data_IF_557224986809
#
_entry.id   IF_557224986809
#
_cell.length_a   1.000
_cell.length_b   1.000
_cell.length_c   1.000
_cell.angle_alpha   90.00
_cell.angle_beta   90.00
_cell.angle_gamma   90.00
#
_symmetry.space_group_name_H-M   'P 1'
#
loop_
_entity.id
_entity.type
_entity.pdbx_description
1 polymer ?
#
# COMPACT_ATOMS: atom_id res chain seq x y z
N UNK A 1 -17.07 -25.60 -9.36
CA UNK A 1 -17.23 -23.58 -8.98
C UNK A 1 -15.99 -23.37 -8.54
N UNK A 2 -15.73 -22.19 -9.80
CA UNK A 2 -14.62 -21.38 -9.60
C UNK A 2 -14.85 -20.83 -8.22
N UNK A 3 -14.04 -20.75 -7.21
CA UNK A 3 -13.73 -20.11 -6.16
C UNK A 3 -13.34 -18.49 -6.63
N UNK A 4 -14.18 -17.70 -6.10
CA UNK A 4 -14.17 -16.35 -7.08
C UNK A 4 -13.28 -15.74 -5.84
N UNK A 5 -11.75 -16.28 -6.58
CA UNK A 5 -10.72 -15.11 -5.25
C UNK A 5 -10.55 -14.10 -5.85
N UNK A 6 -11.75 -13.32 -5.46
CA UNK A 6 -11.62 -11.79 -5.45
C UNK A 6 -10.61 -11.50 -4.45
N UNK A 7 -9.21 -10.24 -4.77
CA UNK A 7 -8.80 -9.57 -3.71
C UNK A 7 -8.96 -8.31 -2.97
N UNK A 8 -10.32 -7.74 -3.83
CA UNK A 8 -11.40 -7.09 -2.55
C UNK A 8 -12.23 -7.15 -3.66
N UNK A 9 -13.48 -6.89 -2.87
CA UNK A 9 -15.04 -6.45 -3.28
C UNK A 9 -15.64 -5.74 -3.55
N UNK A 10 -16.94 -5.48 -4.56
CA UNK A 10 -17.41 -4.61 -4.09
C UNK A 10 -18.43 -4.64 -3.74
N UNK A 11 -19.29 -4.35 -2.70
CA UNK A 11 -20.61 -4.11 -1.87
C UNK A 11 -21.71 -2.64 -2.05
N UNK A 12 -22.37 -3.39 -1.89
CA UNK A 12 -24.01 -2.10 -2.02
C UNK A 12 -24.13 -2.03 -0.29
N UNK A 13 -23.91 -0.56 -0.59
CA UNK A 13 -24.18 -0.04 0.41
C UNK A 13 -25.03 0.54 0.74
N UNK A 14 -26.03 1.68 1.07
CA UNK A 14 -26.60 3.27 1.40
C UNK A 14 -26.58 3.25 -0.12
N UNK A 15 -27.18 2.32 -1.11
CA UNK A 15 -27.43 2.78 -2.02
C UNK A 15 -25.99 3.11 -3.34
N UNK A 16 -25.05 2.72 -2.69
CA UNK A 16 -23.91 3.12 -3.61
C UNK A 16 -22.73 1.79 -3.37
N UNK A 17 -22.14 1.35 -4.59
CA UNK A 17 -21.44 0.47 -4.83
C UNK A 17 -19.77 1.07 -3.97
N UNK A 18 -18.90 0.31 -3.29
CA UNK A 18 -18.49 0.59 -2.15
C UNK A 18 -16.97 -0.41 -2.39
N UNK A 19 -15.90 -0.43 -2.23
CA UNK A 19 -14.86 -0.90 -2.16
C UNK A 19 -14.83 -1.70 -0.78
N UNK A 20 -14.63 -3.14 -0.37
CA UNK A 20 -14.13 -3.38 0.67
C UNK A 20 -13.07 -4.87 0.72
N UNK A 21 -12.89 -4.97 1.94
CA UNK A 21 -11.83 -6.47 2.18
C UNK A 21 -12.97 -7.33 3.08
N UNK A 22 -12.11 -8.85 2.75
CA UNK A 22 -12.96 -9.64 4.28
C UNK A 22 -11.84 -9.61 5.00
N UNK A 23 -12.79 -9.39 6.27
CA UNK A 23 -11.93 -8.68 7.70
C UNK A 23 -11.28 -9.71 8.36
N UNK A 24 -10.36 -9.97 8.14
CA UNK A 24 -9.30 -11.07 8.71
C UNK A 24 -8.87 -11.09 10.17
N UNK A 25 -9.62 -10.13 10.83
CA UNK A 25 -10.14 -9.86 12.34
C UNK A 25 -11.42 -9.36 13.21
N UNK A 26 -12.63 -10.48 12.93
CA UNK A 26 -13.72 -10.30 12.83
C UNK A 26 -13.83 -9.66 13.91
N UNK A 27 -15.03 -8.08 14.18
CA UNK A 27 -15.64 -7.01 14.81
C UNK A 27 -14.53 -6.06 14.74
N UNK A 28 -13.33 -6.38 14.51
CA UNK A 28 -12.54 -4.93 14.49
C UNK A 28 -12.31 -3.95 13.72
N UNK A 29 -12.66 -2.91 13.86
CA UNK A 29 -12.43 -1.83 12.94
C UNK A 29 -10.85 -0.89 13.41
N UNK A 30 -10.12 -0.35 12.50
CA UNK A 30 -8.81 0.04 12.48
C UNK A 30 -8.88 1.89 12.36
N UNK A 31 -9.91 2.29 11.77
CA UNK A 31 -10.11 3.61 11.71
C UNK A 31 -11.67 4.64 11.06
N UNK A 32 -12.54 3.70 12.21
CA UNK A 32 -14.41 3.88 11.85
C UNK A 32 -14.57 3.55 10.67
N UNK A 33 -14.06 2.11 9.46
CA UNK A 33 -15.08 1.86 8.70
C UNK A 33 -16.01 1.03 9.03
N UNK A 34 -17.21 1.46 7.72
CA UNK A 34 -18.31 0.50 8.50
C UNK A 34 -17.88 -1.03 7.65
N UNK A 35 -18.27 -1.93 8.86
CA UNK A 35 -18.39 -3.14 8.63
C UNK A 35 -19.80 -3.59 8.23
N UNK A 36 -19.27 -4.74 7.15
CA UNK A 36 -20.97 -5.36 6.57
C UNK A 36 -20.98 -6.64 6.93
N UNK A 37 -22.03 -7.69 7.58
CA UNK A 37 -21.79 -8.87 7.66
C UNK A 37 -22.61 -9.42 6.58
N UNK A 38 -22.28 -10.53 5.09
CA UNK A 38 -22.77 -10.96 4.65
C UNK A 38 -22.53 -12.72 4.52
N UNK A 39 -23.57 -13.52 4.80
CA UNK A 39 -23.68 -15.05 4.17
C UNK A 39 -22.19 -15.37 5.73
N UNK A 40 -22.56 -15.12 6.89
CA UNK A 40 -21.44 -15.49 8.03
C UNK A 40 -19.97 -14.71 7.67
N UNK A 41 -20.07 -14.09 6.47
CA UNK A 41 -18.13 -13.56 6.41
C UNK A 41 -18.29 -11.80 6.75
N UNK A 42 -17.86 -11.63 7.17
CA UNK A 42 -17.63 -10.19 7.72
C UNK A 42 -16.59 -9.46 6.84
N UNK A 43 -17.04 -8.06 6.17
CA UNK A 43 -16.40 -7.28 5.58
C UNK A 43 -16.03 -5.92 6.07
N UNK A 44 -15.27 -5.49 5.49
CA UNK A 44 -14.82 -4.49 5.89
C UNK A 44 -14.76 -2.70 4.68
N UNK A 45 -15.72 -1.95 4.74
CA UNK A 45 -15.32 -0.77 3.80
C UNK A 45 -14.25 -0.49 3.89
N UNK A 46 -13.83 0.10 2.25
CA UNK A 46 -12.71 0.44 1.79
C UNK A 46 -12.43 1.84 1.61
N UNK A 47 -12.52 3.18 2.17
CA UNK A 47 -12.48 3.98 2.10
C UNK A 47 -11.58 4.83 1.18
N UNK A 48 -11.84 4.91 0.14
CA UNK A 48 -10.71 5.71 -1.11
C UNK A 48 -10.12 7.05 -0.73
N UNK A 49 -11.24 7.96 0.13
CA UNK A 49 -10.70 9.20 1.03
C UNK A 49 -9.38 8.69 1.57
N UNK A 50 -9.07 7.64 2.01
CA UNK A 50 -8.41 7.68 3.20
C UNK A 50 -7.11 6.71 2.77
N UNK A 51 -7.47 5.90 1.65
CA UNK A 51 -6.18 5.02 1.38
C UNK A 51 -6.15 5.39 -0.15
N UNK A 52 -5.29 5.96 -0.50
CA UNK A 52 -4.70 5.85 -2.06
C UNK A 52 -4.48 4.59 -2.80
N UNK A 53 -4.50 3.82 -2.22
CA UNK A 53 -4.51 2.46 -3.16
C UNK A 53 -6.27 2.02 -3.14
N UNK A 54 -6.86 2.33 -2.41
CA UNK A 54 -8.49 2.59 -2.77
C UNK A 54 -8.82 3.60 -3.36
N UNK A 55 -8.40 4.41 -3.72
CA UNK A 55 -8.22 5.81 -4.66
C UNK A 55 -7.96 5.14 -6.14
N UNK A 56 -6.46 4.44 -5.75
CA UNK A 56 -6.04 3.89 -7.14
C UNK A 56 -7.26 2.83 -7.85
N UNK A 57 -7.41 2.24 -6.91
CA UNK A 57 -8.81 0.62 -7.49
C UNK A 57 -9.82 1.48 -8.35
N UNK A 58 -10.57 2.52 -7.49
CA UNK A 58 -11.51 3.57 -8.35
C UNK A 58 -11.04 4.05 -9.76
N UNK A 59 -10.15 4.53 -9.10
CA UNK A 59 -9.29 4.77 -10.64
C UNK A 59 -8.73 4.15 -11.66
N UNK A 60 -9.17 2.85 -11.97
CA UNK A 60 -8.70 2.01 -12.93
C UNK A 60 -7.55 1.63 -12.48
N UNK A 61 -7.02 0.95 -11.82
CA UNK A 61 -5.83 0.38 -11.37
C UNK A 61 -6.41 -1.15 -12.29
N UNK A 62 -5.00 -1.30 -13.24
CA UNK A 62 -5.52 -2.90 -14.05
C UNK A 62 -4.52 -4.08 -13.47
N UNK A 63 -3.26 -3.13 -12.52
CA UNK A 63 -2.45 -4.74 -11.62
C UNK A 63 -2.38 -4.72 -10.85
N UNK A 64 -3.36 -5.96 -10.14
CA UNK A 64 -3.09 -5.86 -8.52
C UNK A 64 -2.69 -6.91 -7.69
N UNK A 65 -1.11 -6.75 -7.52
CA UNK A 65 -0.86 -8.06 -7.24
C UNK A 65 -0.54 -8.05 -5.82
N UNK A 66 -1.58 -7.97 -4.93
CA UNK A 66 -1.37 -8.41 -3.67
C UNK A 66 -2.76 -9.33 -3.36
N UNK A 67 -1.99 -10.51 -3.35
CA UNK A 67 -3.09 -11.78 -3.32
C UNK A 67 -2.91 -12.44 -1.98
N UNK A 68 -4.07 -13.65 -1.30
CA UNK A 68 -3.68 -14.65 -0.41
C UNK A 68 -1.99 -14.75 -0.75
N UNK A 69 -1.45 -15.14 0.43
CA UNK A 69 0.00 -15.69 0.33
C UNK A 69 1.45 -14.59 0.55
N UNK A 70 0.90 -13.62 -0.57
CA UNK A 70 1.42 -12.59 -0.76
C UNK A 70 3.08 -12.04 0.07
N UNK A 71 4.05 -11.58 -0.14
CA UNK A 71 4.77 -11.17 0.77
C UNK A 71 5.16 -9.42 0.51
N UNK A 72 4.88 -8.64 1.67
CA UNK A 72 4.87 -7.15 1.26
C UNK A 72 5.39 -6.49 2.18
N UNK A 73 6.58 -5.63 1.44
CA UNK A 73 7.11 -4.36 2.20
C UNK A 73 6.73 -3.45 2.16
N UNK A 74 5.91 -2.48 3.11
CA UNK A 74 5.08 -1.44 3.26
C UNK A 74 6.08 -0.20 3.40
N UNK A 75 6.58 0.86 3.16
CA UNK A 75 7.32 1.89 3.49
C UNK A 75 5.81 3.00 3.77
N UNK A 76 6.28 3.34 4.80
CA UNK A 76 4.98 4.85 5.43
C UNK A 76 4.07 4.18 6.07
N UNK A 77 3.74 3.36 6.64
CA UNK A 77 2.36 2.40 7.43
C UNK A 77 1.61 3.68 7.81
N UNK A 78 2.16 4.88 8.45
CA UNK A 78 1.21 5.91 9.07
C UNK A 78 0.74 5.46 10.26
N UNK A 79 -0.63 5.68 10.54
CA UNK A 79 -1.84 4.84 11.29
C UNK A 79 -2.25 3.31 11.01
N UNK A 80 -1.87 2.55 10.18
CA UNK A 80 -2.48 1.55 9.45
C UNK A 80 -3.56 1.39 8.21
N UNK A 81 -4.04 3.09 8.11
CA UNK A 81 -5.49 2.55 7.72
C UNK A 81 -5.59 1.31 5.90
N UNK A 82 -4.11 2.02 5.03
CA UNK A 82 -3.96 1.43 3.79
C UNK A 82 -3.73 -0.09 4.59
N UNK A 83 -2.62 -0.12 5.16
CA UNK A 83 -1.85 -1.68 5.07
C UNK A 83 -2.62 -2.67 6.03
N UNK A 84 -3.91 -2.35 6.31
CA UNK A 84 -4.84 -3.36 7.27
C UNK A 84 -5.43 -3.65 5.98
N UNK A 85 -6.31 -2.95 5.02
CA UNK A 85 -6.78 -3.64 4.08
C UNK A 85 -5.53 -4.74 3.22
N UNK A 86 -4.47 -4.22 2.74
CA UNK A 86 -3.70 -5.42 2.35
C UNK A 86 -3.26 -6.38 3.70
N UNK A 87 -2.92 -6.53 4.38
CA UNK A 87 -3.56 -7.22 5.31
C UNK A 87 -4.84 -8.59 5.61
N UNK A 88 -5.56 -7.92 5.18
CA UNK A 88 -6.69 -9.06 4.88
C UNK A 88 -6.93 -9.49 3.41
N UNK A 89 -6.23 -8.81 2.78
CA UNK A 89 -6.18 -9.25 1.41
C UNK A 89 -5.17 -10.81 1.15
N UNK A 90 -3.79 -10.17 1.95
CA UNK A 90 -2.67 -11.75 1.83
C UNK A 90 -2.78 -12.19 2.77
N UNK A 91 -3.91 -11.92 3.99
CA UNK A 91 -4.70 -13.39 4.75
C UNK A 91 -3.62 -13.72 5.36
N UNK A 92 -3.79 -14.70 6.40
CA UNK A 92 -3.19 -15.37 7.82
C UNK A 92 -1.75 -15.97 6.70
N UNK A 93 -1.92 -16.66 5.67
CA UNK A 93 -0.25 -17.14 4.96
C UNK A 93 0.17 -16.26 4.70
N UNK A 94 -0.29 -14.96 4.09
CA UNK A 94 0.93 -13.80 3.76
C UNK A 94 1.63 -13.47 4.91
N UNK A 95 2.59 -12.15 4.37
CA UNK A 95 3.11 -11.43 5.19
C UNK A 95 3.35 -9.91 4.42
N UNK A 96 3.24 -8.80 5.74
CA UNK A 96 3.40 -7.23 5.80
C UNK A 96 4.55 -6.98 6.26
N UNK A 97 6.05 -6.40 6.28
CA UNK A 97 6.91 -6.15 6.76
C UNK A 97 6.47 -4.53 6.66
N UNK A 98 5.66 -3.98 7.80
CA UNK A 98 5.51 -2.79 7.95
C UNK A 98 6.33 -1.47 8.49
N UNK A 99 7.00 -0.83 7.62
CA UNK A 99 8.17 0.03 7.86
C UNK A 99 7.80 1.81 8.24
N UNK A 100 7.55 2.45 9.84
CA UNK A 100 7.42 3.64 9.82
C UNK A 100 8.14 4.13 11.17
N UNK A 101 8.89 5.28 10.97
CA UNK A 101 9.76 6.01 12.03
C UNK A 101 9.06 6.81 13.20
N UNK A 102 7.89 7.41 12.83
CA UNK A 102 7.81 8.46 13.44
C UNK A 102 7.25 8.21 14.82
N UNK A 103 7.28 8.09 15.89
CA UNK A 103 7.32 7.60 16.98
C UNK A 103 6.05 7.89 17.84
N UNK A 104 5.18 8.97 17.34
CA UNK A 104 4.16 8.84 17.90
C UNK A 104 2.81 8.25 16.70
N UNK A 105 3.41 8.24 15.55
CA UNK A 105 2.29 7.25 14.55
C UNK A 105 2.73 5.82 14.33
N UNK A 106 3.91 5.47 14.65
CA UNK A 106 4.28 3.87 15.18
C UNK A 106 3.31 3.79 16.16
N UNK A 107 2.88 4.34 17.48
CA UNK A 107 2.24 3.94 18.46
C UNK A 107 0.82 3.76 17.87
N UNK A 108 0.15 4.93 17.23
CA UNK A 108 -1.43 4.29 16.36
C UNK A 108 -1.45 3.28 15.84
N UNK A 109 -0.10 2.91 14.93
CA UNK A 109 -0.46 1.80 14.32
C UNK A 109 0.17 0.31 15.03
N UNK A 110 1.16 0.44 15.75
CA UNK A 110 0.80 -0.89 16.47
C UNK A 110 -0.26 -0.67 17.54
N UNK A 111 -0.68 -0.23 17.98
CA UNK A 111 -2.21 -0.17 18.75
C UNK A 111 -3.37 -1.06 18.19
N UNK A 112 -3.33 -0.29 17.33
CA UNK A 112 -4.93 -0.41 16.45
C UNK A 112 -4.69 -1.70 15.33
N UNK A 113 -3.45 -1.59 14.97
CA UNK A 113 -3.20 -2.69 13.72
C UNK A 113 -2.41 -3.74 13.66
N UNK A 114 -1.26 -3.17 14.11
CA UNK A 114 -0.01 -4.74 14.72
C UNK A 114 -0.67 -5.46 15.06
N UNK A 115 -1.15 -5.09 16.63
CA UNK A 115 -1.12 -6.08 18.23
C UNK A 115 -2.51 -6.56 17.19
N UNK A 116 -3.63 -6.57 16.53
CA UNK A 116 -4.29 -7.25 16.21
C UNK A 116 -4.15 -8.33 15.18
N UNK A 117 -3.16 -8.20 14.23
CA UNK A 117 -2.64 -8.31 12.64
C UNK A 117 -1.55 -9.21 12.85
N UNK A 118 -1.38 -10.47 13.06
CA UNK A 118 -0.41 -11.61 13.19
C UNK A 118 0.45 -11.44 11.93
N UNK A 119 -0.24 -11.24 10.70
CA UNK A 119 0.40 -11.28 9.59
C UNK A 119 1.06 -9.86 9.59
N UNK A 120 1.25 -9.19 10.17
CA UNK A 120 2.12 -7.70 10.16
C UNK A 120 3.25 -7.76 10.94
N UNK A 121 4.64 -7.59 10.56
CA UNK A 121 6.20 -7.27 11.29
C UNK A 121 5.73 -5.62 10.89
N UNK A 122 5.96 -4.79 12.13
CA UNK A 122 6.36 -3.51 12.96
C UNK A 122 7.78 -3.33 12.37
N UNK A 123 8.34 -2.56 11.53
CA UNK A 123 9.71 -2.31 11.87
C UNK A 123 9.69 -0.44 12.49
N UNK A 124 10.26 -0.52 13.03
CA UNK A 124 10.65 1.09 13.34
C UNK A 124 11.75 2.06 13.39
N UNK A 125 11.59 1.73 12.05
CA UNK A 125 12.82 2.42 11.25
C UNK A 125 12.51 3.44 10.06
N UNK A 126 14.02 4.20 9.88
CA UNK A 126 13.60 5.41 8.74
C UNK A 126 13.79 4.27 7.61
N UNK A 127 13.09 4.55 6.54
CA UNK A 127 12.85 4.05 4.99
C UNK A 127 14.07 4.55 4.65
N UNK A 128 15.35 5.38 4.56
CA UNK A 128 16.43 5.33 3.96
C UNK A 128 17.73 4.43 4.50
N UNK A 129 17.18 3.35 5.37
CA UNK A 129 18.27 2.68 6.22
C UNK A 129 17.68 0.97 6.03
N UNK A 130 17.39 0.92 4.80
CA UNK A 130 16.86 -0.46 4.65
C UNK A 130 17.52 -1.49 5.64
N UNK A 131 19.25 -1.64 5.64
CA UNK A 131 20.02 -2.22 6.04
C UNK A 131 19.54 -2.88 7.84
N UNK A 132 18.80 -1.42 8.40
CA UNK A 132 18.57 -1.85 10.01
C UNK A 132 17.48 -2.58 9.62
N UNK A 133 16.21 -2.86 9.08
CA UNK A 133 15.59 -3.99 8.90
C UNK A 133 15.80 -5.57 9.31
N UNK A 134 16.16 -5.54 10.23
CA UNK A 134 16.92 -6.84 10.73
C UNK A 134 15.65 -8.36 10.97
N UNK A 135 14.30 -7.51 10.89
CA UNK A 135 13.41 -8.70 11.05
C UNK A 135 12.86 -9.12 9.27
N UNK A 136 13.47 -8.18 8.37
CA UNK A 136 12.91 -8.38 6.98
C UNK A 136 13.78 -9.96 6.69
N UNK A 137 13.05 -11.26 6.50
CA UNK A 137 13.69 -12.12 5.82
C UNK A 137 13.17 -12.46 4.29
N UNK A 138 14.06 -12.98 3.26
CA UNK A 138 14.13 -12.81 1.84
C UNK A 138 13.99 -11.84 1.31
N UNK A 139 13.24 -11.88 0.04
CA UNK A 139 12.32 -10.80 -0.79
C UNK A 139 10.89 -11.01 -0.95
N UNK A 140 10.76 -10.41 -0.97
CA UNK A 140 8.97 -9.49 -1.19
C UNK A 140 8.28 -9.94 -2.53
N UNK A 141 7.50 -9.75 -2.61
CA UNK A 141 6.55 -10.06 -3.73
C UNK A 141 6.13 -8.07 -4.35
N UNK A 142 6.00 -8.03 -3.63
CA UNK A 142 5.21 -6.11 -3.62
C UNK A 142 6.23 -5.34 -2.42
N UNK A 143 6.66 -4.69 -3.31
CA UNK A 143 7.19 -2.72 -2.49
C UNK A 143 6.34 -2.22 -2.55
N UNK A 144 5.06 -1.70 -1.36
CA UNK A 144 4.38 -0.30 -1.71
C UNK A 144 5.04 1.24 -0.70
N UNK A 145 5.00 1.79 -1.47
CA UNK A 145 5.56 3.39 -0.97
C UNK A 145 4.71 4.55 -1.10
N UNK A 146 4.25 5.29 0.15
CA UNK A 146 3.41 6.28 0.91
C UNK A 146 4.22 6.72 1.79
N UNK A 147 5.65 7.62 1.65
CA UNK A 147 6.05 8.18 2.25
C UNK A 147 6.12 9.58 1.79
N UNK A 148 6.38 10.66 2.80
CA UNK A 148 6.15 12.10 2.01
C UNK A 148 7.62 12.97 2.85
N UNK A 149 8.41 12.20 1.27
CA UNK A 149 9.99 12.59 1.52
C UNK A 149 10.34 13.45 -0.03
N UNK A 150 11.07 14.50 0.07
CA UNK A 150 11.60 15.18 -1.04
C UNK A 150 12.64 13.39 -2.01
N UNK A 151 13.39 13.27 -1.42
CA UNK A 151 14.03 11.75 -2.04
C UNK A 151 13.37 10.70 -2.11
N UNK A 152 11.92 10.39 -2.06
CA UNK A 152 11.31 9.17 -1.86
C UNK A 152 11.18 8.29 -3.03
N UNK A 153 11.63 8.71 -4.15
CA UNK A 153 12.23 7.59 -5.32
C UNK A 153 13.22 6.70 -4.90
N UNK A 154 14.65 8.10 -4.46
CA UNK A 154 15.72 7.11 -4.26
C UNK A 154 15.63 6.06 -3.02
N UNK A 155 14.90 6.35 -2.07
CA UNK A 155 14.37 5.64 -1.16
C UNK A 155 13.82 4.02 -1.70
N UNK A 156 12.66 4.03 -2.24
CA UNK A 156 12.13 3.48 -2.79
C UNK A 156 13.19 2.62 -3.92
N UNK A 157 13.81 3.23 -4.74
CA UNK A 157 14.69 2.11 -5.27
C UNK A 157 15.68 1.73 -4.49
N UNK A 158 16.38 1.99 -3.83
CA UNK A 158 17.32 1.32 -2.48
C UNK A 158 16.67 0.43 -1.83
N UNK A 159 15.24 0.47 -1.59
CA UNK A 159 14.71 -0.58 -0.28
C UNK A 159 14.00 -1.51 -1.85
N UNK A 160 13.59 -1.52 -3.58
CA UNK A 160 13.40 -2.77 -3.81
C UNK A 160 14.69 -3.32 -4.12
N UNK A 161 16.11 -2.68 -4.48
CA UNK A 161 17.10 -3.24 -5.00
C UNK A 161 17.89 -4.40 -4.07
N UNK A 162 17.18 -3.98 -2.32
CA UNK A 162 17.29 -4.67 -1.26
C UNK A 162 16.15 -6.34 -1.07
N UNK A 163 15.38 -5.32 -1.13
CA UNK A 163 14.22 -6.42 -0.83
C UNK A 163 12.65 -6.92 -1.94
N UNK A 164 12.94 -6.46 -2.91
CA UNK A 164 12.00 -6.85 -3.86
C UNK A 164 12.42 -7.99 -4.68
N UNK A 165 12.02 -8.78 -5.22
CA UNK A 165 12.13 -9.99 -6.12
C UNK A 165 12.47 -9.77 -7.22
N UNK A 166 12.91 -10.05 -8.43
CA UNK A 166 13.31 -9.90 -9.66
C UNK A 166 11.55 -10.02 -10.41
N UNK A 167 11.13 -9.33 -11.31
CA UNK A 167 10.16 -9.43 -11.46
C UNK A 167 8.74 -9.12 -10.95
N UNK A 168 9.06 -8.76 -9.85
CA UNK A 168 8.44 -8.31 -8.44
C UNK A 168 7.56 -6.66 -8.40
N UNK A 169 6.60 -6.55 -7.89
CA UNK A 169 5.83 -5.29 -8.53
C UNK A 169 6.35 -4.04 -7.39
N UNK A 170 5.77 -2.97 -7.70
CA UNK A 170 6.57 -1.71 -7.07
C UNK A 170 5.30 -0.76 -7.43
N UNK A 171 5.06 -0.14 -6.11
CA UNK A 171 3.73 1.20 -5.97
C UNK A 171 4.44 2.40 -5.44
N UNK A 172 4.80 3.22 -6.01
CA UNK A 172 5.10 4.77 -5.50
C UNK A 172 3.93 5.53 -5.59
N UNK A 173 3.43 6.18 -4.21
CA UNK A 173 2.83 7.07 -3.99
C UNK A 173 3.78 8.44 -4.32
N UNK A 174 3.61 9.62 -5.72
CA UNK A 174 3.99 10.42 -6.04
C UNK A 174 3.48 11.43 -4.82
N UNK A 175 4.02 12.06 -3.92
CA UNK A 175 3.45 13.73 -3.34
C UNK A 175 3.82 14.24 -3.71
N UNK A 176 3.46 15.27 -5.15
CA UNK A 176 4.08 16.27 -5.71
C UNK A 176 4.45 17.20 -5.01
N UNK A 177 3.63 17.52 -3.93
CA UNK A 177 3.64 18.71 -3.42
C UNK A 177 5.08 18.71 -1.96
N UNK A 178 5.11 17.10 -1.65
CA UNK A 178 6.26 17.38 -0.80
C UNK A 178 7.77 17.28 -1.71
N UNK A 179 7.27 17.20 -2.98
CA UNK A 179 8.60 17.18 -3.89
C UNK A 179 9.55 18.64 -3.85
N UNK A 180 8.24 18.96 -4.47
CA UNK A 180 8.56 20.47 -5.19
C UNK A 180 7.25 21.32 -5.32
N UNK A 181 7.05 22.52 -4.86
CA UNK A 181 5.99 23.27 -4.26
C UNK A 181 5.99 24.34 -5.76
N UNK A 182 6.81 24.29 -6.26
CA UNK A 182 7.11 25.50 -7.34
C UNK A 182 6.67 25.22 -9.20
N UNK A 183 6.91 23.82 -8.90
CA UNK A 183 6.96 23.01 -10.27
C UNK A 183 5.46 22.49 -10.18
N UNK A 184 4.98 22.21 -11.47
CA UNK A 184 3.72 21.65 -12.23
C UNK A 184 3.57 20.02 -11.29
N UNK A 185 2.23 19.64 -11.07
CA UNK A 185 2.42 18.10 -10.26
C UNK A 185 2.83 17.34 -11.93
N UNK A 186 2.51 17.36 -12.70
CA UNK A 186 3.05 16.38 -14.44
C UNK A 186 4.07 16.72 -14.50
N UNK A 187 4.66 17.39 -14.38
CA UNK A 187 6.13 17.74 -14.55
C UNK A 187 7.27 17.14 -13.45
N UNK A 188 6.79 17.31 -12.03
CA UNK A 188 7.11 16.36 -11.12
C UNK A 188 7.08 14.61 -11.19
N UNK A 189 5.57 14.35 -11.43
CA UNK A 189 5.91 12.71 -11.92
C UNK A 189 6.79 12.39 -13.06
N UNK A 190 6.95 13.29 -14.48
CA UNK A 190 7.21 13.16 -15.52
C UNK A 190 8.70 12.69 -14.66
N UNK A 191 9.29 14.00 -14.06
CA UNK A 191 10.82 13.25 -13.98
C UNK A 191 11.16 12.33 -12.78
N UNK A 192 10.14 12.23 -11.91
CA UNK A 192 10.47 10.77 -10.89
C UNK A 192 10.46 9.63 -12.17
N UNK A 193 9.75 9.35 -12.70
CA UNK A 193 8.99 8.46 -13.69
C UNK A 193 10.68 8.01 -14.25
N UNK A 194 11.04 8.97 -15.09
CA UNK A 194 12.49 8.87 -15.62
C UNK A 194 13.81 8.37 -14.63
N UNK A 195 13.48 8.46 -13.01
CA UNK A 195 14.39 8.02 -12.65
C UNK A 195 14.20 6.23 -12.08
N UNK A 196 13.16 6.11 -12.20
CA UNK A 196 12.76 4.85 -12.38
C UNK A 196 12.50 3.89 -12.77
N UNK A 197 12.98 4.52 -14.60
CA UNK A 197 13.06 3.52 -15.74
C UNK A 197 14.38 2.96 -15.89
N UNK A 198 15.33 3.56 -15.17
CA UNK A 198 16.58 2.34 -14.92
C UNK A 198 16.41 1.19 -14.68
N UNK A 199 15.74 0.53 -13.75
CA UNK A 199 15.66 -0.05 -12.85
C UNK A 199 14.18 -1.01 -13.01
N UNK A 200 12.78 -0.27 -13.44
CA UNK A 200 11.83 -0.63 -13.55
C UNK A 200 11.37 -0.55 -14.73
N UNK A 201 10.21 -1.49 -15.46
CA UNK A 201 9.50 -1.57 -16.22
C UNK A 201 8.17 -0.65 -15.41
N UNK A 202 7.67 0.41 -16.40
CA UNK A 202 6.52 1.52 -15.92
C UNK A 202 5.24 0.56 -16.69
N UNK A 203 4.30 0.14 -15.56
CA UNK A 203 3.06 -0.53 -16.02
C UNK A 203 1.67 0.55 -16.24
N UNK A 204 1.80 1.25 -15.09
CA UNK A 204 0.90 2.17 -15.09
C UNK A 204 0.92 3.62 -14.19
N UNK A 205 0.34 4.59 -14.83
CA UNK A 205 0.41 6.08 -14.05
C UNK A 205 -0.87 6.27 -13.83
N UNK A 206 -1.39 6.61 -12.41
CA UNK A 206 -2.73 6.89 -12.17
C UNK A 206 -2.55 8.15 -11.06
N UNK A 207 -3.45 8.93 -11.80
CA UNK A 207 -3.82 10.44 -11.04
C UNK A 207 -4.43 10.11 -9.74
N UNK A 208 -4.78 10.38 -8.48
CA UNK A 208 -5.57 9.88 -7.62
C UNK A 208 -6.81 11.04 -7.18
N UNK A 209 -6.69 11.87 -8.03
CA UNK A 209 -8.29 12.84 -8.27
C UNK A 209 -9.30 12.15 -8.75
N UNK A 210 -10.50 12.23 -8.05
CA UNK A 210 -10.67 13.13 -7.12
C UNK A 210 -10.78 13.11 -5.56
N UNK A 211 -10.25 11.58 -5.43
CA UNK A 211 -9.94 11.19 -3.85
C UNK A 211 -8.68 12.24 -3.22
N UNK A 212 -7.72 11.93 -3.46
CA UNK A 212 -6.59 12.80 -3.40
C UNK A 212 -5.86 13.70 -4.38
N UNK A 213 -5.80 14.81 -4.26
CA UNK A 213 -5.24 15.92 -4.99
C UNK A 213 -3.84 16.04 -5.13
N UNK A 214 -3.11 16.55 -5.76
CA UNK A 214 -1.84 16.43 -6.72
C UNK A 214 -1.45 14.86 -6.18
N UNK A 215 -1.36 14.39 -6.11
CA UNK A 215 -0.83 12.72 -5.89
C UNK A 215 -1.29 11.83 -7.03
N UNK A 216 -0.30 10.92 -7.74
CA UNK A 216 -0.16 9.96 -8.60
C UNK A 216 0.21 8.51 -7.81
N UNK A 217 -0.46 7.78 -8.11
CA UNK A 217 0.54 6.74 -8.21
C UNK A 217 0.92 6.01 -9.55
N UNK A 218 2.30 5.59 -9.29
CA UNK A 218 2.94 4.78 -9.89
C UNK A 218 3.05 3.06 -9.79
N UNK A 219 3.11 2.30 -10.93
CA UNK A 219 2.97 1.03 -10.68
C UNK A 219 3.89 0.44 -11.76
N UNK A 220 5.32 -0.16 -11.18
CA UNK A 220 6.29 -0.61 -12.33
C UNK A 220 6.27 -1.73 -11.38
N UNK A 221 7.31 -2.65 -12.25
CA UNK A 221 7.78 -4.15 -12.47
C UNK A 221 9.34 -3.91 -12.13
N UNK A 222 10.61 -4.51 -11.46
CA UNK A 222 11.47 -4.36 -10.77
C UNK A 222 12.04 -5.19 -12.19
N UNK A 223 12.83 -5.12 -12.98
CA UNK A 223 13.85 -5.40 -13.80
C UNK A 223 14.96 -6.36 -13.08
N UNK A 224 15.49 -6.14 -12.23
CA UNK A 224 16.95 -6.72 -11.63
C UNK A 224 16.84 -7.64 -10.58
#
# INVERSE_FOLDING_TARGET
MKEDNFEFFWINSDGEKKLATENLVIGNQVYNEKLITKKGTEYRLWDPFRSKLAAAIMNGLEIFPFKNKSSVLYLGVSTGTTVSHISDIVGPSGIIFGVEHASRVARDFLDRVASHRANIIPILQDARKPKEYFSVFGKVDVVYVDIAQPDQTNIAIENCKMYLKKDGYFFLVIKTRSIDVTKSPKRIVEEEIQRMEVYFEILQVIDLHPYDKDHAMVIAKFLK
#
